data_IF_955295449745
#
_entry.id   IF_955295449745
#
_cell.length_a   1.000
_cell.length_b   1.000
_cell.length_c   1.000
_cell.angle_alpha   90.00
_cell.angle_beta   90.00
_cell.angle_gamma   90.00
#
_symmetry.space_group_name_H-M   'P 1'
#
loop_
_entity.id
_entity.type
_entity.pdbx_description
1 polymer ?
#
# COMPACT_ATOMS: atom_id res chain seq x y z
N UNK A 1 -34.21 -12.73 -6.25
CA UNK A 1 -34.96 -11.66 -6.95
C UNK A 1 -33.47 -10.53 -6.71
N UNK A 2 -32.85 -10.07 -7.57
CA UNK A 2 -31.41 -9.24 -7.64
C UNK A 2 -31.99 -7.78 -7.44
N UNK A 3 -31.57 -7.42 -6.10
CA UNK A 3 -31.41 -5.68 -6.92
C UNK A 3 -30.50 -4.89 -7.35
N UNK A 4 -30.77 -4.77 -8.69
CA UNK A 4 -30.75 -4.14 -9.80
C UNK A 4 -30.59 -2.75 -9.72
N UNK A 5 -32.17 -2.44 -9.20
CA UNK A 5 -33.51 -1.14 -9.14
C UNK A 5 -32.27 0.14 -8.47
N UNK A 6 -30.89 0.32 -7.79
CA UNK A 6 -29.91 0.88 -6.74
C UNK A 6 -28.31 1.07 -8.05
N UNK A 7 -28.59 0.97 -9.10
CA UNK A 7 -27.21 1.73 -10.03
C UNK A 7 -27.62 2.39 -10.95
N UNK A 8 -26.88 3.99 -10.83
CA UNK A 8 -27.25 4.74 -11.77
C UNK A 8 -26.21 4.58 -12.87
N UNK A 9 -26.32 4.68 -14.06
CA UNK A 9 -25.53 4.83 -15.23
C UNK A 9 -25.10 5.44 -15.62
N UNK A 10 -24.13 6.02 -16.02
CA UNK A 10 -22.81 7.14 -15.74
C UNK A 10 -22.25 6.93 -17.09
N UNK A 11 -22.15 7.89 -17.89
CA UNK A 11 -21.48 8.04 -19.27
C UNK A 11 -19.67 7.67 -18.75
N UNK A 12 -18.96 6.89 -19.50
CA UNK A 12 -17.59 6.85 -19.28
C UNK A 12 -16.61 8.15 -18.57
N UNK A 13 -15.80 7.58 -17.92
CA UNK A 13 -15.20 7.96 -17.22
C UNK A 13 -13.54 7.93 -17.13
N UNK A 14 -12.61 8.73 -18.22
CA UNK A 14 -11.96 8.12 -18.23
C UNK A 14 -10.67 8.14 -16.93
N UNK A 15 -10.57 7.01 -16.85
CA UNK A 15 -9.35 7.11 -15.68
C UNK A 15 -7.82 6.42 -15.90
N UNK A 16 -7.00 6.99 -14.87
CA UNK A 16 -5.71 6.90 -15.79
C UNK A 16 -5.18 5.66 -15.33
N UNK A 17 -4.90 4.46 -16.66
CA UNK A 17 -4.38 2.76 -16.14
C UNK A 17 -3.08 2.86 -15.23
N UNK A 18 -2.52 4.09 -15.50
CA UNK A 18 -1.00 3.83 -14.80
C UNK A 18 -0.56 4.64 -14.67
N UNK A 19 0.62 4.92 -13.39
CA UNK A 19 1.35 5.86 -12.85
C UNK A 19 2.50 6.01 -13.35
N UNK A 20 3.33 6.58 -14.01
CA UNK A 20 4.56 6.55 -14.48
C UNK A 20 5.45 7.22 -13.69
N UNK A 21 5.97 6.86 -13.34
CA UNK A 21 7.57 7.17 -12.32
C UNK A 21 8.62 7.36 -13.13
N UNK A 22 9.35 8.47 -12.93
CA UNK A 22 10.64 8.70 -13.35
C UNK A 22 11.51 9.63 -12.65
N UNK A 23 12.53 9.07 -12.16
CA UNK A 23 13.31 9.75 -11.63
C UNK A 23 14.15 11.10 -12.34
N UNK A 24 14.12 11.92 -11.20
CA UNK A 24 14.95 13.09 -12.14
C UNK A 24 16.11 13.05 -11.40
N UNK A 25 16.84 13.70 -12.34
CA UNK A 25 18.00 13.73 -13.06
C UNK A 25 18.80 14.67 -11.98
N UNK A 26 19.73 13.60 -11.22
CA UNK A 26 20.50 14.99 -10.02
C UNK A 26 20.91 13.79 -8.87
N UNK A 27 20.32 12.70 -8.82
CA UNK A 27 20.73 11.77 -7.77
C UNK A 27 21.63 10.24 -7.85
N UNK A 28 22.77 11.38 -7.70
CA UNK A 28 24.16 10.65 -7.70
C UNK A 28 24.46 9.71 -6.40
N UNK A 29 23.89 7.97 -6.36
CA UNK A 29 23.94 7.59 -5.61
C UNK A 29 23.28 7.63 -3.98
N UNK A 30 22.36 6.99 -3.67
CA UNK A 30 21.49 6.87 -2.43
C UNK A 30 19.90 6.64 -2.54
N UNK A 31 19.50 5.77 -1.96
CA UNK A 31 17.95 6.07 -2.20
C UNK A 31 17.35 7.67 -2.42
N UNK A 32 16.32 7.04 -3.71
CA UNK A 32 15.78 8.46 -4.81
C UNK A 32 15.23 8.87 -3.71
N UNK A 33 15.75 10.50 -3.18
CA UNK A 33 14.97 11.15 -2.59
C UNK A 33 13.69 12.14 -2.96
N UNK A 34 14.35 12.15 -4.25
CA UNK A 34 13.12 12.90 -5.45
C UNK A 34 12.51 11.92 -6.49
N UNK A 35 11.11 12.03 -6.56
CA UNK A 35 10.53 11.17 -7.88
C UNK A 35 9.83 12.23 -8.45
N UNK A 36 9.25 12.15 -9.63
CA UNK A 36 8.19 12.65 -10.52
C UNK A 36 7.01 11.70 -10.88
N UNK A 37 5.92 11.60 -10.57
CA UNK A 37 4.61 10.77 -11.08
C UNK A 37 3.78 11.04 -12.05
N UNK A 38 3.27 10.65 -13.03
CA UNK A 38 2.83 10.98 -13.82
C UNK A 38 1.57 9.97 -13.99
N UNK A 39 0.12 11.25 -14.17
CA UNK A 39 -0.82 10.27 -14.44
C UNK A 39 -1.81 10.63 -15.55
N UNK A 40 -1.69 10.26 -16.63
CA UNK A 40 -2.44 10.63 -17.73
C UNK A 40 -3.40 9.37 -18.42
N UNK A 41 -4.66 9.89 -18.55
CA UNK A 41 -5.28 10.73 -19.20
C UNK A 41 -6.06 10.92 -17.05
N UNK A 42 -6.34 12.11 -17.01
CA UNK A 42 -7.62 12.77 -16.45
C UNK A 42 -8.97 13.88 -16.86
N UNK A 43 -10.05 13.35 -16.42
CA UNK A 43 -10.77 14.25 -16.68
C UNK A 43 -10.30 15.33 -16.49
N UNK A 44 -10.90 16.66 -17.06
CA UNK A 44 -10.66 18.13 -17.44
C UNK A 44 -10.80 18.39 -15.56
N UNK A 45 -10.31 18.90 -14.82
CA UNK A 45 -9.85 19.49 -13.70
C UNK A 45 -9.51 18.56 -11.89
N UNK A 46 -9.74 17.31 -12.87
CA UNK A 46 -9.60 16.37 -12.22
C UNK A 46 -8.13 16.48 -11.59
N UNK A 47 -7.09 17.08 -12.50
CA UNK A 47 -5.56 16.72 -12.23
C UNK A 47 -5.48 17.80 -10.75
N UNK A 48 -5.85 19.29 -11.22
CA UNK A 48 -5.84 20.18 -9.53
C UNK A 48 -6.41 19.19 -8.62
N UNK A 49 -7.62 18.44 -8.91
CA UNK A 49 -8.40 17.96 -7.67
C UNK A 49 -7.48 16.76 -6.37
N UNK A 50 -7.26 15.98 -8.10
CA UNK A 50 -6.45 15.14 -6.93
C UNK A 50 -4.76 15.29 -6.83
N UNK A 51 -4.22 16.11 -7.57
CA UNK A 51 -3.29 17.13 -7.30
C UNK A 51 -3.13 17.56 -5.67
N UNK A 52 -4.10 18.66 -5.60
CA UNK A 52 -4.18 19.58 -4.34
C UNK A 52 -4.36 18.19 -3.05
N UNK A 53 -5.23 17.16 -3.55
CA UNK A 53 -5.60 16.16 -2.04
C UNK A 53 -4.33 15.44 -2.18
N UNK A 54 -3.99 15.26 -3.02
CA UNK A 54 -2.49 14.12 -2.81
C UNK A 54 -1.44 14.82 -1.92
N UNK A 55 -1.07 16.23 -2.43
CA UNK A 55 0.02 17.43 -1.90
C UNK A 55 -0.40 17.55 -0.34
N UNK A 56 -1.68 17.69 0.45
CA UNK A 56 -2.15 17.72 1.57
C UNK A 56 -1.75 16.33 2.21
N UNK A 57 -2.37 15.02 1.56
CA UNK A 57 -2.11 14.10 2.52
C UNK A 57 -0.68 13.77 2.57
N UNK A 58 0.14 13.81 1.64
CA UNK A 58 1.73 13.53 1.88
C UNK A 58 2.34 14.44 2.45
N UNK A 59 1.96 15.43 2.70
CA UNK A 59 2.63 16.79 4.27
C UNK A 59 2.62 16.44 5.42
N UNK A 60 0.90 16.13 5.46
CA UNK A 60 0.14 15.90 6.79
C UNK A 60 -0.36 14.38 6.90
N UNK A 61 -0.31 13.45 6.61
CA UNK A 61 -0.64 12.34 6.54
C UNK A 61 0.31 10.96 7.26
N UNK A 62 1.47 11.33 6.76
CA UNK A 62 2.71 10.29 6.58
C UNK A 62 2.80 10.66 8.32
N UNK A 63 3.30 9.14 8.71
CA UNK A 63 3.90 8.84 9.99
C UNK A 63 5.18 8.23 10.38
N UNK A 64 6.08 9.33 10.85
CA UNK A 64 7.17 8.70 10.81
C UNK A 64 7.78 8.96 12.28
N UNK A 65 9.07 8.32 12.63
CA UNK A 65 9.51 8.28 13.75
C UNK A 65 10.41 9.60 14.51
N UNK A 66 10.47 10.44 15.12
CA UNK A 66 11.04 11.45 15.92
C UNK A 66 11.87 11.76 17.34
N UNK A 67 13.12 12.44 18.16
CA UNK A 67 13.03 12.43 18.62
C UNK A 67 12.18 13.22 19.52
N UNK A 68 11.38 12.97 20.65
CA UNK A 68 10.97 14.09 21.24
C UNK A 68 11.24 14.64 22.72
N UNK A 69 11.93 13.70 23.26
CA UNK A 69 13.10 14.33 24.58
C UNK A 69 14.27 13.32 24.87
N UNK A 70 15.33 14.59 25.39
CA UNK A 70 16.88 13.78 25.29
C UNK A 70 16.68 14.32 27.34
N UNK A 71 17.63 13.93 27.62
CA UNK A 71 18.29 13.34 29.13
C UNK A 71 19.91 13.42 28.89
N UNK A 72 20.52 14.07 29.55
CA UNK A 72 22.24 13.76 29.35
C UNK A 72 22.68 13.81 30.56
N UNK A 73 23.88 13.08 31.15
CA UNK A 73 24.50 13.01 32.54
C UNK A 73 24.22 14.37 32.50
N UNK A 74 24.74 15.13 33.77
CA UNK A 74 24.93 17.16 34.24
C UNK A 74 24.72 17.89 33.17
N UNK A 75 23.51 17.53 32.84
CA UNK A 75 22.48 19.05 31.98
C UNK A 75 20.99 18.42 32.68
N UNK A 76 20.61 19.40 33.22
CA UNK A 76 19.60 20.12 34.37
C UNK A 76 18.00 20.76 33.11
N UNK A 77 19.09 21.81 32.54
CA UNK A 77 17.96 22.41 31.41
C UNK A 77 18.59 22.53 30.45
N UNK A 78 17.95 23.32 29.30
CA UNK A 78 18.48 23.68 27.56
C UNK A 78 19.35 24.70 27.74
N UNK A 79 19.03 25.38 28.97
CA UNK A 79 20.15 26.47 28.36
C UNK A 79 21.50 27.08 29.28
N UNK A 80 22.13 25.24 29.46
CA UNK A 80 23.43 24.81 30.45
C UNK A 80 24.22 24.82 29.30
N UNK A 81 25.93 24.89 30.08
CA UNK A 81 26.69 24.82 28.80
C UNK A 81 27.15 23.81 29.79
N UNK A 82 27.98 22.55 28.79
CA UNK A 82 28.89 21.68 29.24
C UNK A 82 29.98 21.28 29.51
N UNK A 83 30.88 21.89 30.26
CA UNK A 83 32.44 21.43 30.47
C UNK A 83 33.06 20.27 29.64
N UNK A 84 33.84 20.52 28.99
CA UNK A 84 34.47 20.05 27.82
C UNK A 84 33.27 19.71 26.46
N UNK A 85 32.43 19.93 26.60
CA UNK A 85 31.79 20.28 24.92
C UNK A 85 31.81 21.17 24.27
N UNK A 86 31.78 21.26 23.26
CA UNK A 86 31.93 22.71 22.03
C UNK A 86 31.08 23.21 22.66
N UNK A 87 29.65 22.63 21.95
CA UNK A 87 28.19 23.07 21.98
C UNK A 87 27.45 23.25 23.14
N UNK A 88 26.84 24.38 23.29
CA UNK A 88 25.59 24.47 24.03
C UNK A 88 24.53 23.64 24.09
N UNK A 89 23.92 23.62 25.17
CA UNK A 89 22.83 22.68 25.04
C UNK A 89 22.05 22.48 23.89
N UNK A 90 21.37 23.80 23.89
CA UNK A 90 20.49 24.58 22.67
C UNK A 90 21.12 24.19 21.28
N UNK A 91 21.92 24.16 21.31
CA UNK A 91 23.09 23.89 19.72
C UNK A 91 22.27 22.30 19.75
N UNK A 92 22.95 21.60 20.98
CA UNK A 92 22.90 20.22 20.88
C UNK A 92 21.18 19.92 20.39
N UNK A 93 20.35 20.27 21.44
CA UNK A 93 18.69 20.75 20.76
C UNK A 93 18.75 20.33 19.55
N UNK A 94 19.12 21.09 19.29
CA UNK A 94 19.27 21.84 17.38
C UNK A 94 19.40 20.66 16.44
N UNK A 95 20.31 20.49 16.64
CA UNK A 95 20.97 19.29 16.32
C UNK A 95 20.23 17.62 16.48
N UNK A 96 20.09 17.69 17.51
CA UNK A 96 19.09 16.53 17.75
C UNK A 96 17.85 16.48 17.19
N UNK A 97 17.30 17.60 16.75
CA UNK A 97 15.86 18.07 15.72
C UNK A 97 16.52 17.52 14.08
N UNK A 98 17.38 17.67 13.95
CA UNK A 98 17.80 17.35 12.55
C UNK A 98 17.97 15.85 12.45
N UNK A 99 18.06 15.35 13.47
CA UNK A 99 18.61 13.21 13.25
C UNK A 99 16.91 13.13 12.42
N UNK A 100 17.42 12.11 11.42
CA UNK A 100 16.10 11.48 10.30
C UNK A 100 16.15 9.80 11.17
N UNK A 101 15.61 9.47 11.76
CA UNK A 101 15.29 7.99 12.33
C UNK A 101 14.23 7.38 11.39
N UNK A 102 14.89 6.24 10.89
CA UNK A 102 13.82 5.14 10.50
C UNK A 102 13.46 4.17 10.99
N UNK A 103 12.27 3.26 11.33
CA UNK A 103 12.14 1.55 12.18
C UNK A 103 12.60 1.02 11.12
N UNK A 104 13.15 -0.01 11.68
CA UNK A 104 13.87 -1.08 11.11
C UNK A 104 12.23 -2.06 10.54
N UNK A 105 12.15 -2.76 9.60
CA UNK A 105 10.63 -3.88 9.17
C UNK A 105 11.05 -4.93 10.21
N UNK A 106 10.84 -4.58 11.30
CA UNK A 106 10.53 -5.45 12.71
C UNK A 106 9.12 -6.06 12.61
N UNK A 107 8.71 -7.38 12.82
CA UNK A 107 7.25 -7.50 13.06
C UNK A 107 6.21 -6.24 13.88
N UNK A 108 5.55 -5.64 13.41
CA UNK A 108 4.47 -4.82 14.30
C UNK A 108 4.03 -5.32 15.47
N UNK A 109 4.56 -5.91 16.71
CA UNK A 109 4.24 -6.19 17.82
C UNK A 109 3.16 -4.99 18.38
N UNK A 110 2.65 -5.77 19.45
CA UNK A 110 1.20 -4.90 20.49
C UNK A 110 2.03 -4.23 21.53
N UNK A 111 3.53 -3.10 20.96
CA UNK A 111 3.91 -2.05 21.30
C UNK A 111 4.89 -1.88 20.89
N UNK A 112 4.52 -1.58 19.51
CA UNK A 112 6.03 -1.08 18.57
C UNK A 112 5.36 0.27 18.12
N UNK A 113 4.41 0.97 18.00
CA UNK A 113 4.15 2.13 18.26
C UNK A 113 4.64 3.36 19.92
N UNK A 114 4.48 2.37 20.94
CA UNK A 114 4.99 3.43 22.22
C UNK A 114 5.94 3.96 22.22
N UNK A 115 6.24 5.17 22.91
CA UNK A 115 7.52 5.81 23.09
C UNK A 115 8.99 4.67 23.44
N UNK A 116 9.95 5.06 22.57
CA UNK A 116 11.12 3.95 23.00
C UNK A 116 11.64 4.44 23.95
N UNK A 117 12.49 4.31 24.56
CA UNK A 117 13.51 5.06 25.45
C UNK A 117 14.80 4.47 24.82
N UNK A 118 15.73 5.49 24.17
CA UNK A 118 16.90 4.96 23.44
C UNK A 118 18.14 5.12 24.56
N UNK A 119 19.42 4.55 24.87
CA UNK A 119 20.08 4.82 25.64
C UNK A 119 21.64 4.67 25.37
N UNK A 120 22.27 5.40 25.38
CA UNK A 120 23.38 5.44 24.70
C UNK A 120 24.19 5.51 26.01
N UNK A 121 25.60 4.96 26.32
CA UNK A 121 26.67 5.07 26.96
C UNK A 121 27.99 5.47 26.14
N UNK A 122 28.57 6.89 25.95
CA UNK A 122 29.13 7.33 25.71
C UNK A 122 30.36 7.21 26.03
N UNK A 123 31.63 6.71 25.95
CA UNK A 123 32.84 6.51 27.02
C UNK A 123 33.99 7.17 26.49
N UNK A 124 34.47 8.42 26.48
CA UNK A 124 35.98 8.91 25.21
C UNK A 124 37.20 9.17 26.16
N UNK A 125 37.76 8.13 25.96
CA UNK A 125 39.32 8.54 26.52
C UNK A 125 40.30 9.20 25.62
N UNK A 126 41.05 9.74 26.65
CA UNK A 126 42.45 10.37 26.42
C UNK A 126 43.08 9.44 24.89
N UNK A 127 43.48 8.81 24.50
CA UNK A 127 43.93 8.29 23.41
C UNK A 127 42.98 8.45 22.43
N UNK A 128 41.60 8.17 22.48
CA UNK A 128 40.42 8.47 21.30
C UNK A 128 40.55 10.42 20.79
N UNK A 129 40.67 10.79 22.09
CA UNK A 129 41.24 12.36 21.59
C UNK A 129 42.27 12.54 21.13
N UNK A 130 43.44 11.98 21.54
CA UNK A 130 44.69 12.54 20.49
C UNK A 130 44.55 11.48 19.19
N UNK A 131 43.91 10.79 19.18
CA UNK A 131 44.03 9.90 17.24
C UNK A 131 42.99 11.05 17.16
N UNK A 132 41.65 11.46 17.07
CA UNK A 132 41.01 12.52 16.63
C UNK A 132 41.38 14.13 16.45
N UNK A 133 42.85 14.17 17.20
CA UNK A 133 43.47 15.61 17.13
C UNK A 133 43.37 16.91 18.28
N UNK A 134 42.95 16.12 19.15
CA UNK A 134 42.03 16.82 20.72
C UNK A 134 40.89 17.16 20.78
N UNK A 135 39.85 16.55 19.52
CA UNK A 135 38.98 16.79 19.52
C UNK A 135 38.11 15.66 18.72
N UNK A 136 36.76 15.03 19.28
CA UNK A 136 35.99 14.07 18.83
C UNK A 136 34.38 14.27 18.58
N UNK A 137 34.11 14.16 17.21
CA UNK A 137 32.67 14.52 17.10
C UNK A 137 32.03 13.30 17.63
N UNK A 138 30.92 13.80 17.82
CA UNK A 138 29.84 12.21 18.74
C UNK A 138 28.46 12.34 16.97
N UNK A 139 28.44 11.66 16.87
CA UNK A 139 27.32 11.64 15.22
C UNK A 139 26.22 10.62 15.84
N UNK A 140 25.08 10.97 15.06
CA UNK A 140 23.95 10.15 15.56
C UNK A 140 24.51 8.56 15.32
N UNK A 141 25.04 8.17 14.84
CA UNK A 141 25.42 6.83 14.53
C UNK A 141 25.82 6.38 15.72
N UNK A 142 26.71 7.24 16.37
CA UNK A 142 27.39 6.20 17.57
C UNK A 142 26.51 7.27 18.94
N UNK A 143 25.21 7.11 18.98
CA UNK A 143 24.23 7.50 19.68
C UNK A 143 22.94 6.02 19.39
N UNK A 144 23.02 5.47 18.27
CA UNK A 144 22.01 4.97 17.73
C UNK A 144 22.53 3.23 17.35
N UNK A 145 23.71 2.25 18.30
CA UNK A 145 24.43 1.83 18.59
C UNK A 145 23.81 0.18 18.74
N UNK A 146 22.69 0.75 19.29
CA UNK A 146 21.78 -0.89 20.23
C UNK A 146 20.04 -0.25 19.85
N UNK A 147 19.37 -0.68 18.54
CA UNK A 147 18.32 -0.24 18.78
C UNK A 147 17.36 -0.72 17.57
N UNK A 148 15.72 -0.77 17.55
CA UNK A 148 14.85 -0.73 16.69
C UNK A 148 14.89 0.30 15.82
N UNK A 149 15.71 1.17 15.75
CA UNK A 149 16.17 2.21 14.84
C UNK A 149 17.31 2.10 14.27
N UNK A 150 16.82 2.78 12.54
CA UNK A 150 17.82 2.88 11.84
C UNK A 150 18.11 4.59 11.55
N UNK A 151 19.38 5.19 11.75
CA UNK A 151 19.94 6.54 11.28
C UNK A 151 19.97 6.67 9.66
N UNK A 152 19.27 7.14 9.19
CA UNK A 152 19.17 7.71 7.70
C UNK A 152 20.52 8.99 7.75
N UNK A 153 20.69 9.58 8.80
CA UNK A 153 21.76 10.56 8.62
C UNK A 153 23.12 10.35 9.53
N UNK A 154 23.73 8.86 9.61
CA UNK A 154 24.29 8.76 9.97
C UNK A 154 25.68 9.54 10.58
N UNK A 155 25.95 10.27 9.54
CA UNK A 155 27.31 11.25 9.85
C UNK A 155 26.93 12.69 10.82
N UNK A 156 25.27 12.62 10.77
CA UNK A 156 24.83 13.98 11.55
C UNK A 156 25.61 14.09 12.83
N UNK A 157 26.20 15.20 12.90
CA UNK A 157 27.25 15.57 14.00
C UNK A 157 26.24 16.07 15.26
N UNK A 158 26.37 15.55 16.36
CA UNK A 158 25.03 16.12 17.64
C UNK A 158 26.12 16.80 18.44
N UNK A 159 26.87 16.65 18.86
CA UNK A 159 28.43 17.47 19.68
C UNK A 159 29.46 16.94 19.54
N UNK A 160 30.69 17.77 20.10
CA UNK A 160 31.88 17.65 19.47
C UNK A 160 32.30 17.70 21.63
N UNK A 161 33.28 16.30 21.41
CA UNK A 161 33.70 16.47 22.95
C UNK A 161 35.64 16.50 22.84
N UNK A 162 35.80 17.61 23.83
CA UNK A 162 37.27 18.12 23.68
C UNK A 162 38.02 17.54 24.64
N UNK A 163 37.42 17.04 26.09
CA UNK A 163 37.90 15.96 26.77
C UNK A 163 37.70 14.88 27.58
N UNK A 164 38.78 13.98 28.08
CA UNK A 164 38.43 12.43 28.39
C UNK A 164 36.72 12.58 29.40
N UNK A 165 35.74 11.97 28.87
CA UNK A 165 34.84 11.87 29.72
C UNK A 165 33.91 10.63 29.74
N UNK A 166 32.94 10.55 30.12
CA UNK A 166 31.20 9.64 30.42
C UNK A 166 30.59 10.43 30.27
N UNK A 167 29.44 10.04 29.25
CA UNK A 167 28.07 11.03 29.18
C UNK A 167 27.10 9.48 28.77
N UNK A 168 26.23 9.45 29.45
CA UNK A 168 25.08 8.71 29.59
C UNK A 168 24.09 9.73 28.82
N UNK A 169 23.46 9.33 27.35
CA UNK A 169 23.04 10.25 26.85
C UNK A 169 21.36 9.49 26.80
N UNK A 170 20.04 9.84 26.95
CA UNK A 170 18.89 8.98 26.64
C UNK A 170 17.95 9.76 25.84
N UNK A 171 17.72 9.24 24.72
CA UNK A 171 16.68 9.68 24.11
C UNK A 171 15.38 9.48 24.05
N UNK A 172 14.42 9.84 23.70
CA UNK A 172 13.44 9.06 23.86
C UNK A 172 12.42 9.51 22.31
N UNK A 173 12.44 8.25 21.59
CA UNK A 173 11.30 8.64 20.15
C UNK A 173 10.11 8.15 20.57
N UNK A 174 9.72 9.05 19.50
CA UNK A 174 7.59 8.64 19.59
C UNK A 174 7.77 8.41 18.17
N UNK A 175 6.19 7.80 17.59
CA UNK A 175 5.80 8.02 16.54
C UNK A 175 4.74 9.38 16.46
N UNK A 176 4.37 9.86 15.31
CA UNK A 176 3.45 10.96 14.98
C UNK A 176 3.39 11.50 13.68
N UNK A 177 2.70 12.35 13.29
CA UNK A 177 2.36 13.01 12.39
C UNK A 177 2.54 14.50 12.19
N UNK A 178 2.51 14.91 10.73
CA UNK A 178 2.95 16.48 10.88
C UNK A 178 3.97 16.88 11.95
N UNK A 179 3.57 18.15 12.51
CA UNK A 179 4.49 18.61 13.37
C UNK A 179 3.72 18.98 14.76
N UNK A 180 4.69 18.57 15.84
CA UNK A 180 3.96 18.74 17.62
C UNK A 180 4.92 19.63 18.40
N UNK A 181 4.29 20.65 18.53
CA UNK A 181 5.50 21.68 19.54
C UNK A 181 5.87 21.16 20.81
N UNK A 182 6.40 21.07 21.66
CA UNK A 182 7.55 20.49 23.03
C UNK A 182 6.01 20.47 24.51
N UNK A 183 5.11 21.47 24.16
CA UNK A 183 4.29 22.34 25.32
C UNK A 183 2.91 20.69 24.77
N UNK A 184 2.89 20.47 23.62
CA UNK A 184 1.80 19.21 23.41
C UNK A 184 2.34 17.85 23.62
N UNK A 185 3.18 17.53 23.83
CA UNK A 185 4.42 16.21 24.04
C UNK A 185 4.07 15.74 25.47
N UNK A 186 2.89 15.33 26.14
CA UNK A 186 2.53 14.66 26.93
C UNK A 186 3.86 12.93 27.57
N UNK A 187 4.46 13.13 28.13
CA UNK A 187 5.60 12.04 28.20
C UNK A 187 4.57 11.46 29.92
N UNK A 188 4.71 10.06 29.53
CA UNK A 188 4.75 9.07 30.84
C UNK A 188 5.92 8.97 31.63
N UNK A 189 5.92 9.22 32.83
CA UNK A 189 6.99 8.51 33.65
C UNK A 189 8.17 9.61 33.18
N UNK A 190 8.00 11.13 33.01
CA UNK A 190 9.15 11.95 32.60
C UNK A 190 9.91 11.90 34.10
N UNK A 191 11.55 11.84 33.55
CA UNK A 191 12.50 12.26 33.99
C UNK A 191 12.60 13.84 34.91
N UNK A 192 13.42 14.39 35.71
CA UNK A 192 13.42 15.72 36.47
C UNK A 192 14.39 16.36 35.30
N UNK A 193 15.30 15.82 34.96
CA UNK A 193 16.64 15.70 33.75
C UNK A 193 15.76 15.75 32.48
N UNK A 194 14.36 15.67 32.08
CA UNK A 194 14.63 15.17 30.57
C UNK A 194 14.00 16.60 30.07
N UNK A 195 14.04 16.86 29.16
CA UNK A 195 14.35 17.81 28.06
C UNK A 195 13.60 17.03 27.19
N UNK A 196 11.94 18.25 26.67
CA UNK A 196 11.24 18.01 26.02
C UNK A 196 11.49 18.73 24.47
N UNK A 197 11.60 18.27 23.31
CA UNK A 197 11.72 18.96 21.74
C UNK A 197 10.34 19.03 21.40
N UNK A 198 10.12 19.45 20.34
CA UNK A 198 9.65 20.06 19.37
C UNK A 198 9.51 18.91 18.17
N UNK A 199 9.05 18.01 17.67
CA UNK A 199 9.01 17.04 16.83
C UNK A 199 8.62 16.96 15.22
N UNK A 200 9.03 16.78 14.24
CA UNK A 200 8.79 17.12 13.05
C UNK A 200 8.89 15.30 12.74
N UNK A 201 7.82 14.97 12.40
CA UNK A 201 7.38 13.69 12.10
C UNK A 201 6.88 13.27 10.45
N UNK A 202 6.56 14.28 9.82
CA UNK A 202 6.43 14.51 8.54
C UNK A 202 7.95 14.00 7.48
N UNK A 203 7.82 12.84 6.67
CA UNK A 203 9.01 12.47 6.03
C UNK A 203 9.20 12.93 4.78
N UNK A 204 8.27 14.00 4.12
CA UNK A 204 8.34 14.90 2.66
C UNK A 204 8.33 15.88 3.27
N UNK A 205 9.49 16.66 2.38
CA UNK A 205 9.81 17.80 2.71
C UNK A 205 8.86 18.58 1.55
N UNK A 206 9.18 18.53 0.34
CA UNK A 206 8.46 19.31 -0.56
C UNK A 206 7.60 18.23 -1.84
N UNK A 207 6.16 18.94 -2.23
CA UNK A 207 5.50 18.32 -2.70
C UNK A 207 5.28 19.66 -3.72
N UNK A 208 5.13 19.02 -4.96
CA UNK A 208 5.15 19.92 -6.41
C UNK A 208 4.13 19.54 -7.20
N UNK A 209 2.88 19.81 -7.49
CA UNK A 209 1.78 19.53 -8.66
C UNK A 209 1.69 20.38 -9.66
N UNK A 210 1.93 19.75 -11.14
CA UNK A 210 1.51 20.65 -11.92
C UNK A 210 0.19 19.49 -13.04
N UNK A 211 -0.05 20.92 -13.93
CA UNK A 211 -1.62 20.27 -14.79
C UNK A 211 -1.20 20.89 -16.00
N UNK A 212 -1.28 19.58 -16.83
CA UNK A 212 -0.81 20.04 -18.20
C UNK A 212 -2.13 19.06 -19.03
N UNK A 213 -2.07 20.19 -20.01
CA UNK A 213 -3.33 19.34 -20.84
C UNK A 213 -2.71 18.53 -21.77
N UNK A 214 -3.15 17.13 -22.15
CA UNK A 214 -3.03 15.85 -22.72
C UNK A 214 -3.97 15.67 -23.61
N UNK A 215 -3.57 14.95 -24.69
CA UNK A 215 -4.78 14.85 -26.01
C UNK A 215 -4.83 13.10 -26.19
N UNK A 216 -6.37 12.67 -25.50
CA UNK A 216 -6.73 11.41 -25.93
C UNK A 216 -7.06 10.96 -27.28
N UNK A 217 -7.18 10.65 -28.07
CA UNK A 217 -7.77 9.92 -29.59
C UNK A 217 -8.31 11.49 -30.07
N UNK A 218 -9.09 12.21 -30.22
CA UNK A 218 -9.60 13.61 -30.96
C UNK A 218 -9.67 14.36 -30.18
N UNK A 219 -9.93 14.59 -28.75
CA UNK A 219 -10.32 15.27 -27.47
C UNK A 219 -9.26 15.45 -27.34
N UNK A 220 -8.74 16.85 -26.82
CA UNK A 220 -7.47 17.76 -26.19
C UNK A 220 -7.25 18.48 -25.14
N UNK A 221 -8.83 18.03 -24.01
CA UNK A 221 -9.07 18.64 -23.04
C UNK A 221 -8.63 17.83 -22.00
N UNK A 222 -8.41 16.72 -21.96
CA UNK A 222 -7.92 15.98 -20.65
C UNK A 222 -6.81 16.72 -19.99
N UNK A 223 -6.87 16.15 -18.83
CA UNK A 223 -5.60 16.94 -18.03
C UNK A 223 -4.53 15.34 -17.62
N UNK A 224 -3.25 16.03 -17.07
CA UNK A 224 -2.57 15.33 -17.23
C UNK A 224 -1.71 15.39 -16.00
N UNK A 225 -1.66 14.87 -14.73
CA UNK A 225 -0.94 15.11 -13.59
C UNK A 225 0.28 15.22 -13.36
N UNK A 226 1.06 16.17 -13.41
CA UNK A 226 2.56 15.70 -12.65
C UNK A 226 2.88 16.28 -11.49
N UNK A 227 3.58 15.36 -10.11
CA UNK A 227 3.62 15.25 -9.10
C UNK A 227 5.12 14.90 -8.86
N UNK A 228 5.68 15.79 -8.11
CA UNK A 228 7.49 15.90 -7.87
C UNK A 228 7.16 15.72 -6.63
N UNK A 229 7.71 14.68 -5.84
CA UNK A 229 8.29 14.82 -4.31
C UNK A 229 9.00 14.20 -3.67
N UNK A 230 9.80 15.21 -3.00
CA UNK A 230 10.71 15.22 -2.19
C UNK A 230 10.80 14.66 -0.45
N UNK A 231 11.52 13.66 -0.49
CA UNK A 231 11.60 12.99 0.91
C UNK A 231 12.82 13.25 1.52
N UNK A 232 12.92 12.92 3.15
CA UNK A 232 14.12 13.24 3.21
C UNK A 232 14.82 11.66 3.77
N UNK A 233 14.53 10.91 3.78
CA UNK A 233 14.98 9.33 3.02
C UNK A 233 14.43 8.42 4.10
N UNK A 234 13.61 9.09 4.73
CA UNK A 234 12.75 8.00 6.02
C UNK A 234 11.96 7.17 5.28
N UNK A 235 11.15 7.45 4.34
CA UNK A 235 10.41 6.58 3.14
C UNK A 235 10.86 6.81 1.86
N UNK A 236 10.80 6.32 0.74
CA UNK A 236 10.94 6.29 -0.56
C UNK A 236 9.76 7.12 -1.03
N UNK A 237 9.82 8.14 -1.71
CA UNK A 237 8.74 8.71 -2.55
C UNK A 237 7.28 7.86 -3.09
N UNK A 238 8.22 6.53 -3.83
CA UNK A 238 6.72 5.57 -4.51
C UNK A 238 5.95 5.49 -3.11
N UNK A 239 6.79 4.83 -2.06
CA UNK A 239 5.80 4.50 -0.28
C UNK A 239 5.26 5.74 0.17
N UNK A 240 5.55 6.70 -0.16
CA UNK A 240 4.83 8.02 0.63
C UNK A 240 3.72 8.23 -0.29
N UNK A 241 3.52 8.28 -1.63
CA UNK A 241 2.64 8.57 -2.33
C UNK A 241 1.48 7.60 -2.34
N UNK A 242 1.83 6.38 -2.51
CA UNK A 242 0.90 4.86 -2.05
C UNK A 242 0.15 5.07 -0.60
N UNK A 243 0.83 4.98 0.52
CA UNK A 243 0.29 5.46 1.79
C UNK A 243 -0.45 6.47 2.05
N UNK A 244 -0.26 8.18 1.29
CA UNK A 244 -1.16 9.31 1.36
C UNK A 244 -2.33 8.40 0.37
N UNK A 245 -2.07 8.15 -0.75
CA UNK A 245 -3.33 7.20 -1.59
C UNK A 245 -4.08 6.41 -0.49
N UNK A 246 -3.71 5.33 0.19
CA UNK A 246 -4.29 4.82 1.06
C UNK A 246 -4.93 5.61 2.18
N UNK A 247 -4.86 6.81 2.42
CA UNK A 247 -5.17 7.13 3.53
C UNK A 247 -5.93 8.34 3.26
N UNK A 248 -6.57 8.97 1.88
CA UNK A 248 -7.07 9.52 1.56
C UNK A 248 -8.34 8.57 0.94
N UNK A 249 -8.07 7.34 0.73
CA UNK A 249 -9.12 6.26 -0.06
C UNK A 249 -10.27 5.78 1.59
N UNK A 250 -9.04 5.67 2.29
CA UNK A 250 -9.94 5.43 3.97
C UNK A 250 -10.68 6.55 4.78
N UNK A 251 -10.46 7.96 4.30
CA UNK A 251 -11.24 9.09 4.38
C UNK A 251 -12.10 9.11 3.41
N UNK A 252 -12.68 8.76 2.48
CA UNK A 252 -13.54 9.02 1.73
C UNK A 252 -14.44 7.51 1.58
N UNK A 253 -13.87 6.30 2.02
CA UNK A 253 -15.09 5.11 2.41
C UNK A 253 -15.83 5.59 3.62
N UNK A 254 -15.89 7.02 4.13
CA UNK A 254 -17.01 6.69 5.03
C UNK A 254 -18.46 7.69 3.90
N UNK A 255 -18.08 8.88 3.43
CA UNK A 255 -19.07 9.25 2.33
C UNK A 255 -19.28 8.28 1.40
N UNK A 256 -18.89 7.55 1.00
CA UNK A 256 -19.77 5.71 0.54
C UNK A 256 -20.71 5.28 1.28
N UNK A 257 -20.59 5.03 2.31
CA UNK A 257 -21.52 4.77 3.39
C UNK A 257 -22.90 5.36 3.42
N UNK A 258 -23.34 6.69 2.89
CA UNK A 258 -24.31 7.31 3.05
C UNK A 258 -25.42 6.99 1.50
N UNK A 259 -25.07 5.96 1.60
CA UNK A 259 -25.77 5.40 -0.35
C UNK A 259 -26.99 5.27 -0.22
N UNK A 260 -27.67 6.21 -0.83
CA UNK A 260 -28.82 6.02 -1.55
C UNK A 260 -28.80 5.30 -2.80
N UNK A 261 -27.55 5.27 -3.48
CA UNK A 261 -27.57 4.93 -4.57
C UNK A 261 -25.93 4.26 -5.41
N UNK A 262 -25.71 3.31 -5.74
CA UNK A 262 -24.16 3.17 -6.45
C UNK A 262 -24.00 3.74 -8.27
N UNK A 263 -22.97 4.34 -8.27
CA UNK A 263 -22.59 4.60 -9.78
C UNK A 263 -21.74 3.83 -10.65
N UNK A 264 -22.46 3.19 -11.16
CA UNK A 264 -21.85 2.04 -12.43
C UNK A 264 -21.56 2.67 -13.68
N UNK A 265 -20.56 2.47 -14.46
CA UNK A 265 -19.55 3.23 -15.64
C UNK A 265 -20.18 2.22 -16.33
N UNK A 266 -20.22 2.76 -17.69
CA UNK A 266 -20.84 1.52 -19.11
C UNK A 266 -19.72 0.85 -19.11
N UNK A 267 -18.60 0.92 -18.96
CA UNK A 267 -16.86 0.24 -19.85
C UNK A 267 -17.18 -1.03 -18.85
N UNK A 268 -17.34 -0.83 -17.52
CA UNK A 268 -17.27 -2.32 -16.06
C UNK A 268 -18.44 -3.20 -16.36
N UNK A 269 -19.14 -2.58 -17.30
CA UNK A 269 -20.84 -3.25 -17.58
C UNK A 269 -20.36 -4.19 -18.83
N UNK A 270 -19.70 -3.52 -19.76
CA UNK A 270 -18.99 -4.09 -20.99
C UNK A 270 -18.25 -5.39 -20.96
N UNK A 271 -17.35 -4.86 -19.99
CA UNK A 271 -16.23 -5.74 -19.39
C UNK A 271 -16.86 -7.44 -18.73
N UNK A 272 -17.74 -6.58 -17.79
CA UNK A 272 -18.37 -7.79 -16.90
C UNK A 272 -19.34 -8.87 -17.81
N UNK A 273 -20.20 -8.08 -18.56
CA UNK A 273 -20.69 -8.63 -20.03
C UNK A 273 -20.22 -9.53 -21.06
N UNK A 274 -18.70 -9.14 -21.48
CA UNK A 274 -18.20 -10.24 -22.23
C UNK A 274 -17.54 -11.18 -21.38
N UNK A 275 -17.28 -10.94 -19.99
CA UNK A 275 -17.07 -12.18 -19.16
C UNK A 275 -17.92 -13.49 -18.88
N UNK A 276 -18.79 -12.71 -18.71
CA UNK A 276 -20.08 -13.21 -18.13
C UNK A 276 -20.74 -13.91 -19.59
N UNK A 277 -20.46 -13.28 -20.64
CA UNK A 277 -20.71 -14.16 -22.05
C UNK A 277 -19.98 -15.36 -22.66
N UNK A 278 -18.26 -15.27 -22.22
CA UNK A 278 -17.39 -16.45 -22.70
C UNK A 278 -17.59 -17.21 -21.15
N UNK A 279 -18.17 -16.77 -19.96
CA UNK A 279 -18.31 -17.98 -18.91
C UNK A 279 -19.64 -18.98 -19.42
N UNK A 280 -20.56 -18.14 -20.01
CA UNK A 280 -21.84 -18.59 -20.11
C UNK A 280 -21.84 -19.37 -21.33
N UNK A 281 -21.04 -19.22 -22.63
CA UNK A 281 -20.29 -19.69 -23.42
C UNK A 281 -19.78 -20.99 -23.23
N UNK A 282 -19.01 -21.31 -22.37
CA UNK A 282 -17.91 -22.34 -21.65
C UNK A 282 -18.99 -23.14 -20.86
N UNK A 283 -20.13 -22.82 -20.23
CA UNK A 283 -21.34 -23.69 -19.70
C UNK A 283 -21.82 -24.68 -20.10
N UNK A 284 -22.30 -24.23 -21.49
CA UNK A 284 -23.58 -24.41 -22.59
C UNK A 284 -22.90 -25.34 -23.41
N UNK A 285 -21.08 -25.77 -23.50
CA UNK A 285 -20.49 -26.85 -24.22
C UNK A 285 -20.85 -27.95 -23.61
N UNK A 286 -20.99 -29.19 -24.55
CA UNK A 286 -21.39 -30.60 -23.96
C UNK A 286 -19.82 -30.86 -23.74
N UNK A 287 -20.19 -32.29 -23.04
CA UNK A 287 -19.64 -33.01 -22.03
C UNK A 287 -18.45 -33.57 -23.37
N UNK A 288 -19.13 -34.16 -24.46
CA UNK A 288 -18.22 -34.57 -25.77
C UNK A 288 -17.32 -33.78 -26.46
N UNK A 289 -17.16 -32.11 -26.43
CA UNK A 289 -16.26 -31.43 -27.06
C UNK A 289 -15.01 -30.85 -26.05
N UNK A 290 -14.93 -31.76 -24.85
CA UNK A 290 -14.44 -31.51 -23.68
C UNK A 290 -13.42 -32.59 -24.08
N UNK A 291 -11.82 -33.12 -24.43
CA UNK A 291 -10.94 -34.02 -24.67
C UNK A 291 -11.04 -34.98 -23.69
N UNK A 292 -11.99 -35.66 -22.81
CA UNK A 292 -12.05 -36.46 -21.37
C UNK A 292 -11.52 -37.64 -21.99
N UNK A 293 -11.09 -38.73 -21.12
CA UNK A 293 -10.57 -40.19 -21.64
C UNK A 293 -12.08 -40.80 -21.48
N UNK A 294 -11.84 -42.19 -22.48
CA UNK A 294 -13.18 -42.85 -22.99
C UNK A 294 -13.88 -43.51 -21.48
N UNK A 295 -12.96 -43.40 -20.46
CA UNK A 295 -13.74 -43.58 -19.28
C UNK A 295 -14.39 -42.69 -18.29
N UNK A 296 -13.71 -41.37 -18.39
CA UNK A 296 -14.13 -40.03 -17.87
C UNK A 296 -16.26 -39.95 -18.51
N UNK A 297 -16.09 -39.48 -20.00
CA UNK A 297 -16.79 -39.61 -20.74
C UNK A 297 -17.95 -40.66 -20.41
N UNK A 298 -17.42 -42.00 -20.19
CA UNK A 298 -18.52 -42.82 -20.32
C UNK A 298 -19.36 -42.42 -18.88
N UNK A 299 -18.56 -42.53 -18.13
CA UNK A 299 -18.97 -42.41 -16.32
C UNK A 299 -20.18 -41.10 -16.26
N UNK A 300 -19.74 -39.80 -17.05
CA UNK A 300 -20.52 -38.55 -17.15
C UNK A 300 -21.58 -38.85 -18.05
N UNK A 301 -21.92 -39.41 -19.06
CA UNK A 301 -22.88 -39.77 -19.64
C UNK A 301 -23.71 -41.10 -19.25
N UNK A 302 -23.11 -42.05 -18.18
CA UNK A 302 -23.93 -43.36 -17.63
C UNK A 302 -24.95 -41.89 -16.12
N UNK A 303 -24.28 -40.79 -15.59
CA UNK A 303 -24.84 -39.68 -15.15
C UNK A 303 -25.96 -39.08 -14.93
N UNK A 304 -26.44 -39.30 -16.84
CA UNK A 304 -27.17 -38.39 -17.61
C UNK A 304 -26.86 -36.62 -17.02
N UNK A 305 -25.25 -36.34 -17.50
CA UNK A 305 -24.80 -35.17 -17.19
C UNK A 305 -24.29 -35.07 -18.35
N UNK A 306 -24.99 -33.59 -19.44
CA UNK A 306 -24.59 -33.68 -20.84
C UNK A 306 -23.68 -32.25 -21.07
N UNK A 307 -24.19 -31.93 -20.12
CA UNK A 307 -23.13 -30.55 -20.16
C UNK A 307 -21.96 -29.70 -18.99
N UNK A 308 -21.45 -29.30 -19.53
CA UNK A 308 -20.23 -28.03 -18.69
C UNK A 308 -20.81 -27.84 -17.10
N UNK A 309 -21.93 -27.01 -17.75
CA UNK A 309 -22.42 -25.88 -16.43
C UNK A 309 -23.66 -27.23 -15.08
N UNK A 310 -23.72 -28.56 -15.89
CA UNK A 310 -24.32 -29.87 -15.04
C UNK A 310 -23.02 -30.34 -14.15
N UNK A 311 -21.87 -30.11 -15.48
CA UNK A 311 -20.77 -30.77 -14.01
C UNK A 311 -19.95 -29.86 -12.65
N UNK A 312 -19.67 -28.68 -13.44
CA UNK A 312 -19.67 -27.36 -13.20
C UNK A 312 -19.98 -27.19 -11.32
N UNK A 313 -21.60 -27.03 -11.65
CA UNK A 313 -22.62 -27.06 -10.26
C UNK A 313 -22.50 -28.01 -9.20
N UNK A 314 -22.35 -28.98 -9.78
CA UNK A 314 -22.04 -30.60 -9.02
C UNK A 314 -20.69 -30.35 -7.87
N UNK A 315 -20.92 -30.62 -6.60
CA UNK A 315 -19.66 -30.46 -5.46
C UNK A 315 -19.17 -31.95 -5.84
N UNK A 316 -17.64 -31.90 -5.56
CA UNK A 316 -16.57 -33.01 -5.93
C UNK A 316 -16.88 -34.60 -5.18
N UNK A 317 -17.47 -34.64 -4.17
CA UNK A 317 -18.25 -35.23 -2.90
C UNK A 317 -19.60 -36.07 -3.71
N UNK A 318 -19.97 -35.34 -4.93
CA UNK A 318 -21.27 -35.59 -5.20
C UNK A 318 -20.87 -36.89 -6.50
N UNK A 319 -19.34 -36.54 -7.24
CA UNK A 319 -19.13 -37.17 -8.26
C UNK A 319 -18.48 -38.38 -8.25
N UNK A 320 -18.21 -38.02 -6.69
CA UNK A 320 -17.56 -39.52 -6.60
C UNK A 320 -18.30 -41.02 -5.96
N UNK A 321 -19.86 -40.76 -5.98
CA UNK A 321 -20.99 -41.74 -6.08
C UNK A 321 -20.98 -42.08 -7.08
N UNK A 322 -20.62 -41.59 -8.18
CA UNK A 322 -21.51 -42.42 -9.34
C UNK A 322 -20.62 -43.85 -9.11
N UNK A 323 -21.28 -44.56 -9.94
CA UNK A 323 -20.57 -45.74 -10.27
C UNK A 323 -19.86 -46.11 -11.40
N UNK A 324 -18.45 -46.45 -10.65
CA UNK A 324 -16.97 -46.50 -11.83
C UNK A 324 -16.58 -45.50 -11.83
N UNK A 325 -16.83 -44.01 -10.96
CA UNK A 325 -16.16 -43.13 -10.77
C UNK A 325 -15.15 -43.12 -10.30
N UNK A 326 -13.69 -42.99 -10.87
CA UNK A 326 -12.40 -42.79 -9.92
C UNK A 326 -11.36 -41.47 -9.39
N UNK A 327 -10.93 -42.05 -8.63
CA UNK A 327 -9.95 -40.55 -8.14
C UNK A 327 -9.16 -40.02 -9.32
N UNK A 328 -8.59 -40.93 -10.36
CA UNK A 328 -8.35 -40.48 -11.87
C UNK A 328 -8.80 -39.40 -12.24
N UNK A 329 -10.44 -40.15 -12.89
CA UNK A 329 -11.50 -39.23 -13.70
C UNK A 329 -11.49 -38.26 -13.00
N UNK A 330 -11.84 -38.08 -11.51
CA UNK A 330 -11.88 -36.86 -10.62
C UNK A 330 -10.59 -36.15 -11.12
N UNK A 331 -9.28 -36.25 -11.24
CA UNK A 331 -8.61 -35.45 -11.30
C UNK A 331 -8.11 -35.16 -12.60
N UNK A 332 -8.77 -35.69 -13.46
CA UNK A 332 -9.06 -35.34 -15.33
C UNK A 332 -9.68 -34.44 -15.23
N UNK A 333 -10.65 -34.23 -14.50
CA UNK A 333 -11.90 -33.39 -14.94
C UNK A 333 -11.50 -32.13 -14.23
N UNK A 334 -10.87 -31.97 -12.87
CA UNK A 334 -10.42 -30.98 -12.37
C UNK A 334 -8.96 -30.28 -13.06
N UNK A 335 -8.20 -30.74 -13.66
CA UNK A 335 -7.42 -30.46 -14.54
C UNK A 335 -8.10 -29.60 -15.64
N UNK A 336 -8.77 -30.40 -16.37
CA UNK A 336 -9.10 -29.98 -17.70
C UNK A 336 -10.67 -28.31 -17.47
N UNK A 337 -11.05 -28.91 -16.43
CA UNK A 337 -12.02 -27.20 -15.86
C UNK A 337 -11.15 -26.18 -15.71
N UNK A 338 -10.17 -26.49 -15.02
CA UNK A 338 -8.74 -25.48 -14.55
C UNK A 338 -7.99 -24.71 -15.79
N UNK A 339 -8.09 -25.70 -17.13
CA UNK A 339 -7.76 -25.23 -18.28
C UNK A 339 -8.68 -24.44 -18.69
N UNK A 340 -10.22 -24.56 -18.52
CA UNK A 340 -11.23 -23.59 -19.04
C UNK A 340 -11.33 -22.25 -18.08
N UNK A 341 -10.99 -22.34 -17.04
CA UNK A 341 -10.95 -21.33 -15.80
C UNK A 341 -12.23 -21.57 -15.20
N UNK A 342 -12.69 -22.74 -15.16
CA UNK A 342 -13.60 -23.26 -14.15
C UNK A 342 -13.42 -23.95 -12.93
N UNK A 343 -13.86 -24.62 -12.21
CA UNK A 343 -13.71 -24.95 -10.77
C UNK A 343 -15.11 -26.04 -10.64
N UNK A 344 -15.04 -27.07 -9.91
CA UNK A 344 -15.99 -27.67 -9.00
C UNK A 344 -17.01 -27.35 -8.23
N UNK A 345 -18.21 -27.30 -7.99
CA UNK A 345 -19.16 -26.56 -7.04
C UNK A 345 -18.80 -24.94 -7.11
N UNK A 346 -19.00 -24.34 -7.72
CA UNK A 346 -18.99 -23.18 -8.43
C UNK A 346 -20.59 -22.59 -8.92
N UNK A 347 -20.35 -21.83 -7.83
CA UNK A 347 -21.89 -21.04 -7.51
C UNK A 347 -22.57 -19.97 -8.97
N UNK A 348 -23.63 -20.67 -9.32
CA UNK A 348 -23.82 -20.03 -11.07
C UNK A 348 -25.16 -19.55 -10.77
N UNK A 349 -25.52 -19.39 -9.38
CA UNK A 349 -26.79 -18.15 -8.91
C UNK A 349 -27.13 -16.91 -9.94
N UNK A 350 -25.80 -16.57 -10.02
CA UNK A 350 -25.71 -15.36 -10.92
C UNK A 350 -26.44 -15.25 -12.06
N UNK A 351 -26.29 -16.01 -12.71
CA UNK A 351 -26.83 -16.98 -14.15
C UNK A 351 -28.09 -17.28 -13.87
N UNK A 352 -28.69 -17.36 -12.77
CA UNK A 352 -30.21 -18.11 -12.96
C UNK A 352 -30.29 -19.41 -12.52
N UNK A 353 -28.93 -20.32 -12.66
CA UNK A 353 -28.73 -21.55 -12.84
C UNK A 353 -28.73 -22.39 -11.49
N UNK A 354 -29.08 -23.11 -10.61
CA UNK A 354 -29.39 -24.08 -9.66
C UNK A 354 -29.66 -25.16 -9.91
N UNK A 355 -29.27 -26.22 -8.96
CA UNK A 355 -29.11 -27.74 -8.93
C UNK A 355 -30.77 -28.28 -9.93
N UNK A 356 -31.79 -27.56 -9.50
CA UNK A 356 -32.90 -28.30 -10.05
C UNK A 356 -33.48 -27.80 -11.38
N UNK A 357 -32.65 -26.82 -12.29
CA UNK A 357 -32.94 -26.10 -13.57
C UNK A 357 -32.04 -25.49 -14.47
N UNK A 358 -30.46 -26.58 -13.89
CA UNK A 358 -29.72 -26.49 -15.06
C UNK A 358 -29.86 -27.12 -16.46
N UNK A 359 -31.09 -28.22 -16.57
CA UNK A 359 -30.93 -28.68 -17.70
C UNK A 359 -31.21 -27.99 -18.83
N UNK A 360 -32.73 -27.47 -18.62
CA UNK A 360 -33.83 -26.21 -18.96
C UNK A 360 -33.21 -25.04 -19.10
N UNK A 361 -32.42 -24.38 -18.25
CA UNK A 361 -31.49 -23.04 -18.45
C UNK A 361 -30.50 -23.41 -19.63
N UNK A 362 -29.24 -24.81 -19.39
CA UNK A 362 -28.27 -24.85 -20.84
C UNK A 362 -29.23 -24.85 -21.94
N UNK A 363 -30.16 -25.54 -21.78
CA UNK A 363 -30.81 -25.97 -23.12
C UNK A 363 -31.12 -24.63 -23.49
N UNK A 364 -31.86 -23.84 -22.58
CA UNK A 364 -32.34 -22.31 -23.67
C UNK A 364 -31.30 -21.30 -23.88
N UNK A 365 -30.21 -21.16 -22.92
CA UNK A 365 -29.02 -20.95 -22.92
C UNK A 365 -28.74 -20.97 -24.70
N UNK A 366 -27.88 -22.18 -24.57
CA UNK A 366 -27.80 -23.22 -26.57
C UNK A 366 -28.82 -22.42 -27.51
N UNK A 367 -30.21 -22.63 -27.34
CA UNK A 367 -30.94 -22.11 -28.19
C UNK A 367 -31.02 -20.83 -28.29
N UNK A 368 -30.38 -19.79 -27.28
CA UNK A 368 -30.43 -18.28 -27.08
C UNK A 368 -29.08 -17.78 -27.89
N UNK A 369 -28.09 -18.86 -27.82
CA UNK A 369 -26.46 -18.46 -28.88
C UNK A 369 -26.66 -18.92 -29.74
N UNK A 370 -27.29 -19.74 -30.26
CA UNK A 370 -27.70 -20.52 -31.53
C UNK A 370 -28.40 -18.96 -32.71
N UNK A 371 -29.87 -18.52 -32.02
CA UNK A 371 -30.52 -17.22 -32.45
C UNK A 371 -29.47 -16.60 -32.63
N UNK A 372 -28.74 -16.20 -31.83
CA UNK A 372 -28.03 -14.94 -31.85
C UNK A 372 -27.00 -14.87 -33.25
N UNK A 373 -26.41 -16.25 -33.59
CA UNK A 373 -25.33 -16.51 -34.32
C UNK A 373 -26.20 -16.29 -35.76
N UNK A 374 -27.49 -16.24 -36.30
CA UNK A 374 -27.91 -15.93 -36.87
C UNK A 374 -28.41 -15.39 -37.46
N UNK A 375 -28.46 -14.32 -36.74
CA UNK A 375 -29.00 -12.81 -37.03
C UNK A 375 -27.60 -11.84 -36.91
N UNK A 376 -27.15 -12.13 -37.09
CA UNK A 376 -24.97 -11.55 -37.22
C UNK A 376 -24.32 -12.17 -38.36
N UNK A 377 -25.58 -13.06 -39.45
CA UNK A 377 -25.16 -13.80 -40.58
C UNK A 377 -25.24 -13.15 -41.99
#
# INVERSE_FOLDING_TARGET
>A
MSDNSHNLLYNKFELPESVKMSPVEGAAGGIDKVARFVADPLEKGMGHTLGSALRRALLIGLEAPAIVSFSMTGVLHEYMAVEGIIEDVTNIVLNLKGSLLKKYPLQDCEGGRASQKLRATISIDASDLAAAGGQKAITLGDLLQEGTFEAVNPEHVIFTVTRPMQLDVMLRVAFGRGYTPSERIVLEEREMNEIVLDAAFSPVVLVNYFVEDTRVGQDTDFDRLILQVETDGRVAPKEAVAFATQILSKHFSVFEKMDEKRIVFEEAISVEKENKDDILHKLVLGINEIELSVRSTNCLSNANIETIGELVIMPEPRLLQFRNFGKKSLCEIKNKLKEMKLELGMDLSQFGVGLDNVKEKMKWYAEKIRSSKNTKG
#
